data_IF_282435027657
#
_entry.id   IF_282435027657
#
_cell.length_a   1.000
_cell.length_b   1.000
_cell.length_c   1.000
_cell.angle_alpha   90.00
_cell.angle_beta   90.00
_cell.angle_gamma   90.00
#
_symmetry.space_group_name_H-M   'P 1'
#
loop_
_entity.id
_entity.type
_entity.pdbx_description
1 polymer ?
#
# COMPACT_ATOMS: atom_id res chain seq x y z
N UNK A 1 16.84 -0.84 15.62
CA UNK A 1 15.15 -0.61 15.31
C UNK A 1 14.76 -0.22 14.31
N UNK A 2 14.65 0.16 13.21
CA UNK A 2 14.46 0.88 12.03
C UNK A 2 12.53 1.14 12.39
N UNK A 3 12.43 2.31 12.32
CA UNK A 3 11.18 2.74 12.42
C UNK A 3 10.00 2.04 11.30
N UNK A 4 8.79 1.62 11.68
CA UNK A 4 7.84 1.17 10.56
C UNK A 4 7.66 1.95 9.49
N UNK A 5 7.34 2.90 10.06
CA UNK A 5 7.36 3.97 8.70
C UNK A 5 8.38 4.53 7.63
N UNK A 6 9.91 4.32 8.32
CA UNK A 6 10.85 4.25 7.36
C UNK A 6 10.60 2.60 6.78
N UNK A 7 10.78 1.29 7.73
CA UNK A 7 10.48 0.26 6.54
C UNK A 7 9.48 0.24 5.56
N UNK A 8 8.06 0.57 5.83
CA UNK A 8 7.47 0.77 4.71
C UNK A 8 7.58 1.67 3.15
N UNK A 9 8.57 2.64 3.76
CA UNK A 9 9.43 3.51 2.70
C UNK A 9 10.11 2.44 1.60
N UNK A 10 11.11 1.75 2.60
CA UNK A 10 12.13 1.09 1.88
C UNK A 10 11.30 0.39 1.28
N UNK A 11 10.42 -0.44 1.59
CA UNK A 11 9.42 -2.08 1.05
C UNK A 11 9.01 -1.13 -0.14
N UNK A 12 8.50 -0.15 -0.55
CA UNK A 12 7.93 0.34 -1.41
C UNK A 12 8.85 0.81 -2.42
N UNK A 13 9.98 1.79 -2.34
CA UNK A 13 10.81 1.89 -3.08
C UNK A 13 11.94 0.39 -3.64
N UNK A 14 11.88 -0.07 -3.01
CA UNK A 14 12.17 -2.09 -3.29
C UNK A 14 11.14 -2.44 -4.51
N UNK A 15 10.01 -2.43 -4.36
CA UNK A 15 8.93 -2.85 -5.11
C UNK A 15 9.01 -1.73 -6.48
N UNK A 16 9.61 -0.71 -6.16
CA UNK A 16 9.70 0.40 -7.24
C UNK A 16 8.13 1.15 -7.65
N UNK A 17 7.30 1.51 -6.74
CA UNK A 17 6.55 1.88 -6.35
C UNK A 17 6.55 3.94 -6.64
N UNK A 18 7.96 4.22 -6.65
CA UNK A 18 7.82 5.87 -6.63
C UNK A 18 8.78 5.82 -8.05
N UNK A 19 8.89 4.65 -8.80
CA UNK A 19 9.06 5.27 -10.20
C UNK A 19 7.75 5.06 -11.26
N UNK A 20 6.44 5.00 -10.60
CA UNK A 20 5.19 4.84 -11.51
C UNK A 20 4.82 6.43 -11.27
N UNK A 21 4.59 6.44 -12.63
CA UNK A 21 4.35 7.95 -13.16
C UNK A 21 2.16 8.48 -12.81
N UNK A 22 2.26 7.29 -13.13
CA UNK A 22 0.55 7.17 -12.94
C UNK A 22 -0.26 5.97 -12.71
N UNK A 23 0.34 4.84 -13.41
CA UNK A 23 -0.34 3.55 -12.85
C UNK A 23 0.55 2.86 -13.55
N UNK A 24 0.92 1.47 -12.97
CA UNK A 24 1.10 -0.34 -12.99
C UNK A 24 0.07 -1.25 -12.90
N UNK A 25 0.47 -2.41 -13.78
CA UNK A 25 0.22 -3.65 -12.99
C UNK A 25 1.71 -4.33 -13.27
N UNK A 26 1.51 -4.55 -11.68
CA UNK A 26 2.48 -6.07 -11.82
C UNK A 26 1.93 -7.42 -11.65
N UNK A 27 1.79 -8.07 -12.61
CA UNK A 27 1.57 -9.21 -12.75
C UNK A 27 2.71 -10.39 -12.43
N UNK A 28 2.20 -10.99 -11.71
CA UNK A 28 3.06 -12.50 -10.74
C UNK A 28 2.43 -13.83 -10.64
N UNK A 29 1.87 -14.73 -11.77
CA UNK A 29 1.27 -15.82 -11.85
C UNK A 29 1.75 -16.50 -10.35
N UNK A 30 0.95 -17.19 -9.49
CA UNK A 30 -0.32 -17.32 -9.96
C UNK A 30 -0.76 -16.23 -8.56
N UNK A 31 -0.56 -15.69 -8.41
CA UNK A 31 -0.54 -14.26 -7.07
C UNK A 31 -1.84 -13.46 -7.91
N UNK A 32 -2.59 -13.16 -7.47
CA UNK A 32 -3.26 -11.92 -7.72
C UNK A 32 -2.41 -10.85 -8.05
N UNK A 33 -2.54 -9.85 -8.99
CA UNK A 33 -1.68 -8.33 -9.60
C UNK A 33 -1.61 -7.63 -8.30
N UNK A 34 -0.28 -6.75 -8.22
CA UNK A 34 -0.45 -6.01 -7.93
C UNK A 34 -0.75 -4.69 -8.48
N UNK A 35 -2.06 -3.85 -8.44
CA UNK A 35 -1.76 -2.46 -9.11
C UNK A 35 -1.35 -1.53 -8.01
N UNK A 36 -0.43 -0.40 -8.82
CA UNK A 36 -0.10 0.79 -8.47
C UNK A 36 -0.45 1.95 -8.95
N UNK A 37 -1.45 2.46 -8.67
CA UNK A 37 -1.70 3.88 -8.66
C UNK A 37 -1.07 5.47 -8.27
N UNK A 38 -0.30 6.03 -9.08
CA UNK A 38 0.03 7.60 -8.13
C UNK A 38 -1.43 8.42 -8.64
N UNK A 39 -2.01 9.21 -7.21
CA UNK A 39 -2.60 9.73 -6.78
C UNK A 39 -2.05 11.33 -6.99
N UNK A 40 -0.86 11.41 -6.21
CA UNK A 40 -0.66 12.91 -6.31
C UNK A 40 1.06 12.47 -6.04
N UNK A 41 2.04 13.73 -6.12
CA UNK A 41 3.16 13.75 -6.02
C UNK A 41 3.61 12.82 -4.52
N UNK A 42 2.75 12.82 -3.47
CA UNK A 42 3.38 11.80 -2.45
C UNK A 42 2.50 10.88 -1.85
N UNK A 43 0.93 10.52 -2.37
CA UNK A 43 0.48 9.93 -2.41
C UNK A 43 0.05 9.00 -3.65
N UNK A 44 0.59 7.33 -3.22
CA UNK A 44 -0.09 6.22 -3.93
C UNK A 44 -0.84 5.34 -3.72
N UNK A 45 -1.77 4.54 -4.37
CA UNK A 45 -2.86 3.92 -3.83
C UNK A 45 -2.33 2.33 -4.52
N UNK A 46 -2.30 1.22 -3.01
CA UNK A 46 -1.76 0.04 -3.58
C UNK A 46 -3.02 -1.12 -3.50
N UNK A 47 -3.46 -1.68 -4.93
CA UNK A 47 -4.75 -2.78 -4.52
C UNK A 47 -4.02 -4.22 -5.07
N UNK A 48 -5.21 -5.29 -4.47
CA UNK A 48 -4.58 -6.79 -5.31
C UNK A 48 -6.53 -6.56 -4.92
N UNK A 49 -7.07 -7.26 -6.64
CA UNK A 49 -8.10 -7.18 -6.36
C UNK A 49 -8.20 -8.62 -6.76
N UNK A 50 -8.52 -10.08 -6.13
CA UNK A 50 -9.10 -11.43 -6.23
C UNK A 50 -10.47 -11.14 -7.29
N UNK A 51 -10.89 -12.16 -7.48
CA UNK A 51 -12.40 -12.57 -7.75
C UNK A 51 -12.65 -13.75 -7.59
N UNK A 52 -13.74 -14.03 -6.64
CA UNK A 52 -14.59 -14.81 -6.29
C UNK A 52 -15.80 -15.00 -6.87
N UNK A 53 -16.25 -16.22 -7.68
CA UNK A 53 -17.72 -16.09 -7.90
C UNK A 53 -17.97 -15.51 -9.20
N UNK A 54 -16.84 -14.51 -9.71
CA UNK A 54 -17.49 -14.29 -11.11
C UNK A 54 -17.25 -12.18 -10.33
N UNK A 55 -17.29 -12.03 -8.94
CA UNK A 55 -17.17 -10.92 -8.32
C UNK A 55 -15.83 -10.30 -8.27
N UNK A 56 -15.40 -9.25 -8.53
CA UNK A 56 -14.02 -8.89 -7.83
C UNK A 56 -14.02 -8.09 -6.43
N UNK A 57 -13.18 -7.81 -6.27
CA UNK A 57 -12.70 -7.18 -5.08
C UNK A 57 -11.74 -6.22 -4.15
N UNK A 58 -11.73 -5.67 -3.57
CA UNK A 58 -10.73 -5.15 -3.04
C UNK A 58 -10.38 -6.23 -1.57
N UNK A 59 -8.73 -6.65 -1.91
CA UNK A 59 -7.94 -7.42 -0.83
C UNK A 59 -6.46 -7.33 -1.01
N UNK A 60 -5.72 -6.41 -0.26
CA UNK A 60 -6.25 -4.76 0.16
C UNK A 60 -6.82 -3.68 -1.17
N UNK A 61 -7.25 -2.82 -0.56
CA UNK A 61 -6.85 -1.62 -1.38
C UNK A 61 -6.25 -0.23 -0.10
N UNK A 62 -5.41 0.39 -0.41
CA UNK A 62 -4.47 1.37 0.33
C UNK A 62 -4.02 2.21 -0.46
N UNK A 63 -4.48 3.43 0.36
CA UNK A 63 -3.76 5.04 -0.02
C UNK A 63 -2.57 5.41 0.89
N UNK A 64 -1.56 5.62 0.57
CA UNK A 64 -0.23 5.61 1.48
C UNK A 64 0.14 7.08 0.85
N UNK A 65 0.86 8.03 2.36
CA UNK A 65 1.36 8.74 2.19
C UNK A 65 2.85 8.14 1.84
N UNK A 66 3.62 9.33 1.21
CA UNK A 66 5.04 9.31 1.51
C UNK A 66 5.91 10.58 1.52
N UNK A 67 6.50 10.35 2.68
CA UNK A 67 7.82 11.80 2.52
C UNK A 67 9.11 11.37 2.30
N UNK A 68 9.29 11.94 1.00
CA UNK A 68 10.83 11.57 0.24
C UNK A 68 11.87 12.32 1.19
N UNK A 69 11.50 13.33 1.85
CA UNK A 69 12.77 14.08 2.53
C UNK A 69 13.22 13.19 3.43
N UNK A 70 12.09 12.59 4.31
CA UNK A 70 12.22 11.97 5.83
C UNK A 70 12.40 10.50 5.79
N UNK A 71 12.08 10.27 3.94
CA UNK A 71 12.39 8.47 3.85
C UNK A 71 11.29 8.11 4.75
N UNK A 72 10.15 8.08 4.94
CA UNK A 72 9.25 7.53 5.70
C UNK A 72 7.71 7.79 4.58
N UNK A 73 6.75 6.50 4.72
CA UNK A 73 5.56 6.18 4.05
C UNK A 73 4.71 5.96 5.54
N UNK A 74 3.64 6.01 5.53
CA UNK A 74 3.05 5.84 6.22
C UNK A 74 1.14 5.51 5.58
N UNK A 75 0.25 4.61 6.16
CA UNK A 75 -1.65 4.74 5.64
C UNK A 75 -2.17 5.80 5.94
N UNK A 76 -3.35 5.73 4.33
CA UNK A 76 -4.02 6.74 4.99
C UNK A 76 -5.53 6.10 5.09
N UNK A 77 -5.48 5.35 4.25
CA UNK A 77 -6.92 4.48 4.12
C UNK A 77 -6.56 2.73 3.81
N UNK A 78 -7.54 2.09 4.22
CA UNK A 78 -7.57 0.49 3.86
C UNK A 78 -8.95 0.51 3.78
N UNK A 79 -9.41 -0.27 2.73
CA UNK A 79 -10.62 -1.09 2.06
C UNK A 79 -10.51 -2.26 2.12
N UNK A 80 -11.46 -3.50 2.43
CA UNK A 80 -11.26 -5.12 2.08
C UNK A 80 -12.69 -5.21 2.55
N UNK A 81 -13.48 -5.53 0.73
CA UNK A 81 -14.95 -5.85 0.84
C UNK A 81 -15.80 -4.48 1.31
N UNK A 82 -16.01 -4.60 2.50
CA UNK A 82 -17.53 -3.31 2.62
C UNK A 82 -16.73 -2.73 4.00
N UNK A 83 -15.74 -3.37 4.12
CA UNK A 83 -15.04 -2.82 5.96
C UNK A 83 -13.93 -1.31 4.70
N UNK A 84 -14.45 -0.10 5.34
CA UNK A 84 -13.08 0.90 5.34
C UNK A 84 -12.84 1.70 6.36
N UNK A 85 -11.43 1.64 6.52
CA UNK A 85 -10.99 2.70 7.75
C UNK A 85 -10.12 3.61 7.31
N UNK A 86 -9.96 4.42 8.16
CA UNK A 86 -9.18 6.07 7.41
C UNK A 86 -8.51 6.49 8.70
N UNK A 87 -7.20 6.73 8.45
CA UNK A 87 -6.35 7.45 9.79
C UNK A 87 -6.78 8.88 10.25
N UNK A 88 -6.68 9.61 9.12
CA UNK A 88 -7.29 11.07 9.46
C UNK A 88 -8.66 11.41 9.05
N UNK A 89 -9.61 11.03 10.53
CA UNK A 89 -11.06 11.06 9.46
C UNK A 89 -11.78 12.52 9.50
N UNK A 90 -10.87 13.52 10.01
CA UNK A 90 -11.03 14.81 10.42
C UNK A 90 -10.24 15.82 10.21
N UNK A 91 -10.40 16.80 9.91
CA UNK A 91 -9.06 17.85 9.68
C UNK A 91 -8.39 17.86 11.67
N UNK A 92 -7.59 17.70 12.07
CA UNK A 92 -6.99 17.55 13.16
C UNK A 92 -6.93 16.91 14.06
N UNK A 93 -7.66 15.41 13.42
CA UNK A 93 -8.11 14.10 14.19
C UNK A 93 -7.46 13.09 13.57
N UNK A 94 -7.16 12.48 14.93
CA UNK A 94 -5.73 11.04 13.79
C UNK A 94 -6.54 10.10 14.60
N UNK A 95 -6.97 8.51 13.93
CA UNK A 95 -7.40 7.31 14.72
C UNK A 95 -5.85 6.64 15.22
N UNK A 96 -5.69 6.60 16.26
CA UNK A 96 -4.59 6.24 16.56
C UNK A 96 -4.05 4.61 16.43
N UNK A 97 -5.36 3.93 16.82
CA UNK A 97 -5.53 2.64 16.54
C UNK A 97 -5.87 2.14 14.86
N UNK A 98 -6.12 3.28 14.26
CA UNK A 98 -6.51 2.80 13.07
C UNK A 98 -4.38 2.95 12.57
N UNK A 99 -4.10 3.80 12.50
CA UNK A 99 -2.50 4.27 12.18
C UNK A 99 -2.05 3.10 12.77
N UNK A 100 -1.77 2.71 13.89
CA UNK A 100 -1.14 1.50 14.47
C UNK A 100 -0.94 0.20 13.89
N UNK A 101 -2.68 0.17 13.53
CA UNK A 101 -2.43 -1.39 13.00
C UNK A 101 -2.66 -1.12 11.26
N UNK A 102 -3.17 -0.19 10.81
CA UNK A 102 -3.08 -0.37 9.46
C UNK A 102 -1.19 0.08 8.58
N UNK A 103 -0.44 0.47 9.57
CA UNK A 103 1.30 0.95 9.46
C UNK A 103 1.61 -0.51 9.60
N UNK A 104 1.42 -1.42 10.62
CA UNK A 104 2.13 -3.17 10.62
C UNK A 104 1.66 -3.93 9.81
N UNK A 105 0.02 -3.75 9.31
CA UNK A 105 -0.39 -4.39 8.38
C UNK A 105 0.13 -4.30 7.25
N UNK A 106 0.38 -3.01 6.67
CA UNK A 106 0.97 -2.77 5.33
C UNK A 106 2.95 -3.05 5.38
N UNK A 107 3.31 -2.92 6.51
CA UNK A 107 4.68 -3.39 6.48
C UNK A 107 4.80 -4.93 6.32
N UNK A 108 3.79 -5.69 6.77
CA UNK A 108 3.89 -7.29 6.76
C UNK A 108 3.49 -7.66 5.10
N UNK A 109 2.10 -6.75 4.88
CA UNK A 109 2.10 -7.23 3.45
C UNK A 109 3.10 -6.62 2.23
N UNK A 110 3.80 -5.73 2.19
CA UNK A 110 4.73 -5.29 1.65
C UNK A 110 6.26 -6.36 1.20
N UNK A 111 6.28 -6.80 2.67
CA UNK A 111 7.21 -7.93 2.64
C UNK A 111 6.90 -9.36 2.24
N UNK A 112 5.42 -10.03 2.36
CA UNK A 112 5.03 -10.48 1.39
C UNK A 112 4.78 -10.87 -0.32
N UNK A 113 4.86 -9.67 -0.69
CA UNK A 113 4.59 -8.91 -1.91
C UNK A 113 6.02 -9.26 -2.51
N UNK A 114 7.16 -8.47 -2.03
CA UNK A 114 8.73 -8.55 -2.35
C UNK A 114 8.89 -10.30 -2.01
N UNK A 115 8.09 -10.82 -1.38
CA UNK A 115 8.91 -12.19 -1.14
C UNK A 115 8.20 -13.04 -2.73
N UNK A 116 7.11 -12.97 -2.71
CA UNK A 116 6.01 -13.32 -3.83
C UNK A 116 7.23 -12.71 -5.14
N UNK A 117 7.71 -11.91 -5.27
CA UNK A 117 9.13 -11.09 -6.22
C UNK A 117 7.91 -9.81 -7.05
N UNK A 118 7.00 -9.74 -6.24
CA UNK A 118 6.48 -8.14 -6.88
C UNK A 118 7.48 -6.99 -6.68
N UNK A 119 8.51 -7.00 -8.26
CA UNK A 119 9.44 -5.86 -8.34
C UNK A 119 9.29 -5.30 -9.74
N UNK A 120 8.97 -4.25 -9.61
CA UNK A 120 8.62 -3.62 -10.94
C UNK A 120 9.77 -4.22 -12.02
N UNK A 121 11.11 -3.84 -11.70
CA UNK A 121 12.19 -3.93 -12.17
C UNK A 121 13.25 -5.03 -12.66
N UNK A 122 12.34 -6.26 -12.84
CA UNK A 122 13.17 -7.32 -12.28
C UNK A 122 13.01 -8.51 -14.13
#
# INVERSE_FOLDING_TARGET
MQDVYHSIYEKMAKIGVFEVRQYVVIEKPPHVPLCIDRLSDDIFALSQNPMEDGVMYADPDMEIRVDHQNKTAEPLTFQVLEERRVVYPAPGKVDLKAKNELSSFLDNWLSDLIQKGFIKNQ
#
